data_IF_090033127405
#
_entry.id   IF_090033127405
#
_cell.length_a   1.000
_cell.length_b   1.000
_cell.length_c   1.000
_cell.angle_alpha   90.00
_cell.angle_beta   90.00
_cell.angle_gamma   90.00
#
_symmetry.space_group_name_H-M   'P 1'
#
loop_
_entity.id
_entity.type
_entity.pdbx_description
1 polymer ?
#
# COMPACT_ATOMS: atom_id res chain seq x y z
N UNK A 1 -69.16 -34.93 -54.07
CA UNK A 1 -68.64 -34.41 -52.61
C UNK A 1 -67.48 -35.70 -52.09
N UNK A 2 -66.59 -35.06 -51.65
CA UNK A 2 -64.53 -35.79 -51.15
C UNK A 2 -65.16 -36.38 -49.56
N UNK A 3 -64.44 -37.21 -49.68
CA UNK A 3 -64.20 -38.25 -48.44
C UNK A 3 -63.04 -37.82 -47.89
N UNK A 4 -63.10 -37.54 -46.85
CA UNK A 4 -61.70 -37.39 -46.33
C UNK A 4 -60.46 -38.22 -45.75
N UNK A 5 -59.50 -38.02 -45.31
CA UNK A 5 -58.00 -38.74 -45.44
C UNK A 5 -58.18 -39.37 -43.85
N UNK A 6 -57.45 -40.13 -44.05
CA UNK A 6 -56.92 -41.66 -43.11
C UNK A 6 -55.93 -40.40 -41.44
N UNK A 7 -56.23 -41.57 -40.53
CA UNK A 7 -55.76 -41.08 -39.01
C UNK A 7 -54.60 -42.12 -38.89
N UNK A 8 -53.67 -42.22 -37.93
CA UNK A 8 -52.95 -43.18 -38.24
C UNK A 8 -52.75 -43.89 -36.56
N UNK A 9 -52.69 -44.81 -36.61
CA UNK A 9 -52.49 -45.96 -35.41
C UNK A 9 -51.48 -46.13 -34.90
N UNK A 10 -51.14 -45.06 -33.46
CA UNK A 10 -49.58 -45.92 -32.90
C UNK A 10 -50.32 -46.88 -31.43
N UNK A 11 -49.84 -47.55 -30.97
CA UNK A 11 -50.66 -48.21 -29.56
C UNK A 11 -49.52 -47.64 -28.77
N UNK A 12 -49.77 -47.43 -27.47
CA UNK A 12 -49.24 -46.82 -26.26
C UNK A 12 -47.90 -47.39 -25.52
N UNK A 13 -47.40 -46.17 -25.10
CA UNK A 13 -46.47 -46.19 -23.92
C UNK A 13 -46.85 -46.83 -22.58
N UNK A 14 -46.40 -48.11 -21.67
CA UNK A 14 -47.36 -47.82 -20.50
C UNK A 14 -45.93 -47.02 -19.25
N UNK A 15 -46.64 -46.57 -18.97
CA UNK A 15 -46.68 -45.56 -17.46
C UNK A 15 -45.29 -46.62 -16.53
N UNK A 16 -44.08 -45.99 -16.51
CA UNK A 16 -43.66 -46.85 -15.06
C UNK A 16 -43.19 -45.89 -14.30
N UNK A 17 -43.65 -45.13 -13.55
CA UNK A 17 -43.37 -45.00 -12.33
C UNK A 17 -41.83 -45.09 -11.64
N UNK A 18 -41.02 -44.45 -11.53
CA UNK A 18 -40.37 -44.98 -11.13
C UNK A 18 -39.59 -43.56 -9.48
N UNK A 19 -39.58 -43.49 -8.74
CA UNK A 19 -39.44 -42.74 -7.87
C UNK A 19 -38.29 -42.23 -7.55
N UNK A 20 -37.65 -41.42 -7.86
CA UNK A 20 -36.29 -40.50 -7.55
C UNK A 20 -36.23 -39.74 -6.93
N UNK A 21 -35.41 -40.44 -5.55
CA UNK A 21 -35.53 -40.05 -4.06
C UNK A 21 -34.89 -38.72 -3.95
N UNK A 22 -35.47 -37.71 -3.39
CA UNK A 22 -34.31 -36.75 -3.52
C UNK A 22 -33.54 -36.65 -2.14
N UNK A 23 -32.13 -37.42 -2.29
CA UNK A 23 -30.71 -36.87 -1.53
C UNK A 23 -30.78 -35.53 -1.08
N UNK A 24 -31.50 -35.54 0.57
CA UNK A 24 -30.73 -34.13 0.57
C UNK A 24 -29.01 -34.65 1.00
N UNK A 25 -28.49 -34.27 0.44
CA UNK A 25 -26.97 -34.07 0.74
C UNK A 25 -26.66 -32.74 1.65
N UNK A 26 -26.77 -32.92 2.69
CA UNK A 26 -26.38 -31.58 3.52
C UNK A 26 -24.93 -31.76 3.86
N UNK A 27 -24.24 -31.31 3.37
CA UNK A 27 -22.88 -31.00 3.38
C UNK A 27 -22.45 -30.33 4.87
N UNK A 28 -21.36 -31.06 5.74
CA UNK A 28 -20.71 -29.98 6.38
C UNK A 28 -19.39 -30.04 5.91
N UNK A 29 -19.08 -29.01 4.95
CA UNK A 29 -17.59 -28.61 5.15
C UNK A 29 -17.45 -27.62 5.50
N UNK A 30 -16.76 -27.87 7.38
CA UNK A 30 -16.22 -27.27 8.24
C UNK A 30 -14.35 -27.03 7.60
N UNK A 31 -14.21 -26.74 6.84
CA UNK A 31 -12.99 -26.78 6.41
C UNK A 31 -11.72 -25.72 7.53
N UNK A 32 -11.19 -26.19 8.90
CA UNK A 32 -10.99 -25.92 9.87
C UNK A 32 -9.89 -24.61 8.89
N UNK A 33 -10.08 -23.82 9.02
CA UNK A 33 -9.17 -22.03 9.18
C UNK A 33 -7.34 -22.98 10.18
N UNK A 34 -6.44 -23.63 9.55
CA UNK A 34 -5.27 -23.73 10.14
C UNK A 34 -4.71 -23.05 9.61
N UNK A 35 -4.46 -22.19 10.15
CA UNK A 35 -3.27 -21.37 10.17
C UNK A 35 -1.60 -22.16 9.77
N UNK A 36 -0.59 -21.80 9.28
CA UNK A 36 0.71 -22.80 9.44
C UNK A 36 1.38 -21.13 9.96
N UNK A 37 1.26 -20.97 10.99
CA UNK A 37 2.36 -20.21 12.01
C UNK A 37 3.80 -21.16 11.51
N UNK A 38 5.18 -20.03 11.38
CA UNK A 38 6.33 -20.57 10.70
C UNK A 38 6.68 -20.84 9.44
N UNK A 39 7.04 -19.70 8.89
CA UNK A 39 8.33 -19.28 9.51
C UNK A 39 9.00 -17.60 9.10
N UNK A 40 9.30 -17.31 10.43
CA UNK A 40 10.54 -16.11 10.03
C UNK A 40 12.08 -16.61 8.92
N UNK A 41 11.98 -15.92 8.24
CA UNK A 41 13.18 -15.67 7.59
C UNK A 41 13.70 -14.45 7.65
N UNK A 42 14.11 -14.02 8.24
CA UNK A 42 15.04 -12.57 7.98
C UNK A 42 16.13 -13.26 7.73
N UNK A 43 16.79 -12.42 6.55
CA UNK A 43 17.97 -12.34 5.76
C UNK A 43 18.14 -10.89 6.23
N UNK A 44 18.84 -11.06 7.04
CA UNK A 44 19.73 -9.88 7.93
C UNK A 44 20.27 -9.06 6.86
N UNK A 45 19.84 -7.70 7.12
CA UNK A 45 20.78 -6.38 6.45
C UNK A 45 20.25 -5.63 7.81
N UNK A 46 21.72 -5.63 8.61
CA UNK A 46 21.70 -4.82 9.60
C UNK A 46 20.65 -3.53 9.39
N UNK A 47 19.25 -3.34 10.31
CA UNK A 47 19.21 -1.64 10.59
C UNK A 47 19.57 -1.67 11.97
N UNK A 48 20.78 -0.82 11.73
CA UNK A 48 21.34 -0.23 12.81
C UNK A 48 20.04 0.73 13.63
N UNK A 49 19.63 0.64 14.91
CA UNK A 49 18.54 1.57 15.52
C UNK A 49 19.52 3.28 15.67
N UNK A 50 19.19 3.95 14.57
CA UNK A 50 19.57 5.07 15.30
C UNK A 50 18.93 5.64 16.57
N UNK A 51 20.09 5.80 17.72
CA UNK A 51 19.34 6.33 19.32
C UNK A 51 18.53 7.55 18.67
N UNK A 52 17.36 7.48 19.15
CA UNK A 52 16.69 9.37 19.26
C UNK A 52 17.37 9.53 20.23
N UNK A 53 18.03 10.86 20.39
CA UNK A 53 18.58 11.76 21.31
C UNK A 53 16.84 12.03 22.30
N UNK A 54 16.58 11.36 23.67
CA UNK A 54 15.68 12.14 24.26
C UNK A 54 15.56 13.52 24.72
N UNK A 55 14.82 14.00 24.16
CA UNK A 55 14.80 15.45 24.36
C UNK A 55 13.40 15.90 25.69
N UNK A 56 14.86 15.82 27.03
CA UNK A 56 13.84 16.43 28.39
C UNK A 56 13.53 17.65 28.04
N UNK A 57 11.77 17.50 28.37
CA UNK A 57 11.20 18.63 28.53
C UNK A 57 10.85 18.07 30.19
N UNK A 58 11.12 18.43 31.58
CA UNK A 58 10.82 18.04 32.58
C UNK A 58 9.40 18.65 32.87
N UNK A 59 8.94 18.18 33.61
CA UNK A 59 7.78 18.41 34.14
C UNK A 59 6.01 18.42 33.45
N UNK A 60 5.35 16.83 33.70
CA UNK A 60 4.70 17.34 35.21
C UNK A 60 4.26 15.93 35.65
N UNK A 61 4.24 15.56 37.06
CA UNK A 61 4.16 14.60 37.45
C UNK A 61 2.91 13.71 36.91
N UNK A 62 2.79 12.43 36.85
CA UNK A 62 1.97 11.33 37.32
C UNK A 62 2.14 9.71 37.36
N UNK A 63 2.76 8.78 38.36
CA UNK A 63 2.76 8.23 38.27
C UNK A 63 1.46 7.04 38.30
N UNK A 64 1.45 6.74 37.30
CA UNK A 64 0.49 5.32 37.10
C UNK A 64 1.17 4.30 36.53
N UNK A 65 2.11 2.91 37.33
CA UNK A 65 2.13 1.45 36.49
C UNK A 65 0.84 0.71 36.39
N UNK A 66 0.08 0.99 35.13
CA UNK A 66 -0.65 -0.27 34.99
C UNK A 66 -0.43 -0.49 33.25
N UNK A 67 -0.12 -1.71 33.31
CA UNK A 67 -0.31 -2.18 31.99
C UNK A 67 -1.98 -2.17 31.12
N UNK A 68 -2.03 -1.29 31.14
CA UNK A 68 -3.71 -1.24 30.52
C UNK A 68 -3.38 -1.54 29.68
N UNK A 69 -3.91 -2.84 29.09
CA UNK A 69 -4.62 -3.39 27.43
C UNK A 69 -5.88 -2.47 27.70
N UNK A 70 -5.99 -1.71 26.95
CA UNK A 70 -7.06 -1.04 26.92
C UNK A 70 -7.79 -0.95 25.22
N UNK A 71 -8.21 -1.05 24.48
CA UNK A 71 -9.39 -1.21 23.47
C UNK A 71 -9.74 0.89 23.13
N UNK A 72 -8.67 1.32 22.95
CA UNK A 72 -8.54 2.61 22.48
C UNK A 72 -8.49 2.40 21.26
N UNK A 73 -8.66 3.39 20.17
CA UNK A 73 -8.92 3.36 18.79
C UNK A 73 -7.16 4.18 18.71
N UNK A 74 -6.30 3.30 17.49
CA UNK A 74 -5.16 3.51 17.52
C UNK A 74 -4.87 5.78 17.80
N UNK A 75 -3.68 5.80 18.03
CA UNK A 75 -3.74 7.52 18.14
C UNK A 75 -3.40 8.04 16.96
N UNK A 76 -4.38 9.23 16.60
CA UNK A 76 -4.40 9.99 14.85
C UNK A 76 -3.06 10.37 14.93
N UNK A 77 -2.55 10.19 13.85
CA UNK A 77 -1.10 10.18 13.08
C UNK A 77 -0.84 11.93 12.63
N UNK A 78 0.06 12.46 13.67
CA UNK A 78 0.41 13.65 13.61
C UNK A 78 1.11 14.35 12.00
N UNK A 79 2.12 13.24 12.07
CA UNK A 79 3.32 13.58 10.75
C UNK A 79 3.13 12.25 9.80
N UNK A 80 3.75 12.56 8.56
CA UNK A 80 3.80 11.61 7.88
C UNK A 80 4.27 10.00 8.87
N UNK A 81 5.23 10.42 9.43
CA UNK A 81 6.20 9.33 9.74
C UNK A 81 5.42 8.45 10.66
N UNK A 82 4.51 8.93 11.75
CA UNK A 82 3.88 8.55 12.30
C UNK A 82 2.57 7.09 11.68
N UNK A 83 2.47 8.11 10.58
CA UNK A 83 0.64 7.38 10.07
C UNK A 83 1.66 6.37 9.04
N UNK A 84 3.26 6.28 8.69
CA UNK A 84 3.84 5.19 7.91
C UNK A 84 3.97 3.76 8.93
N UNK A 85 4.57 4.14 10.07
CA UNK A 85 4.85 3.51 11.01
C UNK A 85 2.95 2.87 11.35
N UNK A 86 1.86 3.20 11.66
CA UNK A 86 0.70 2.58 11.85
C UNK A 86 0.49 1.91 10.63
N UNK A 87 0.69 2.39 9.69
CA UNK A 87 0.40 1.81 8.21
C UNK A 87 0.97 0.59 8.30
N UNK A 88 2.13 0.29 8.18
CA UNK A 88 3.38 -0.79 8.16
C UNK A 88 2.65 -1.62 9.30
N UNK A 89 2.39 -1.07 10.49
CA UNK A 89 2.01 -2.12 11.50
C UNK A 89 0.72 -3.20 10.79
N UNK A 90 -0.38 -2.56 10.41
CA UNK A 90 -1.95 -3.04 9.71
C UNK A 90 -1.55 -3.67 8.71
N UNK A 91 0.01 -3.59 8.11
CA UNK A 91 0.49 -4.57 6.97
C UNK A 91 1.02 -5.92 7.08
N UNK A 92 1.72 -5.88 8.53
CA UNK A 92 1.89 -6.87 9.28
C UNK A 92 1.17 -7.72 9.80
N UNK A 93 -0.42 -7.26 10.39
CA UNK A 93 -1.24 -7.51 10.51
C UNK A 93 -2.35 -8.14 9.58
N UNK A 94 -2.04 -7.72 8.24
CA UNK A 94 -2.99 -8.47 6.97
C UNK A 94 -3.77 -7.38 6.84
N UNK A 95 -3.95 -6.41 7.42
CA UNK A 95 -5.28 -5.44 7.44
C UNK A 95 -4.73 -4.33 6.28
N UNK A 96 -4.44 -4.90 5.11
CA UNK A 96 -3.95 -3.86 3.73
C UNK A 96 -5.18 -2.59 3.61
N UNK A 97 -6.35 -2.71 3.72
CA UNK A 97 -7.40 -1.52 3.74
C UNK A 97 -6.87 -0.79 5.04
N UNK A 98 -7.01 -0.73 6.22
CA UNK A 98 -6.60 0.38 7.05
C UNK A 98 -5.13 0.84 6.97
N UNK A 99 -4.20 0.00 5.88
CA UNK A 99 -2.69 0.42 5.84
C UNK A 99 -2.93 1.59 4.76
N UNK A 100 -3.88 1.24 3.93
CA UNK A 100 -3.83 2.09 2.49
C UNK A 100 -4.25 3.36 3.50
N UNK A 101 -5.40 3.51 3.98
CA UNK A 101 -5.79 4.67 4.59
C UNK A 101 -4.86 5.53 5.78
N UNK A 102 -4.33 4.89 6.29
CA UNK A 102 -3.02 5.67 7.01
C UNK A 102 -1.91 6.03 6.32
N UNK A 103 -1.77 5.06 5.01
CA UNK A 103 -0.38 6.38 3.84
C UNK A 103 -1.51 7.26 3.24
N UNK A 104 -2.67 6.96 2.77
CA UNK A 104 -2.93 8.01 2.12
C UNK A 104 -3.42 9.53 2.98
N UNK A 105 -3.75 8.79 4.13
CA UNK A 105 -4.00 9.97 5.33
C UNK A 105 -2.33 11.19 5.61
N UNK A 106 -1.33 10.03 6.14
CA UNK A 106 -0.24 9.96 5.61
C UNK A 106 0.67 11.40 4.96
N UNK A 107 0.01 11.19 3.69
CA UNK A 107 0.60 11.82 2.57
C UNK A 107 -0.46 13.64 2.87
N UNK A 108 -0.66 13.73 3.84
CA UNK A 108 -1.49 14.81 3.74
C UNK A 108 -0.36 15.76 5.06
N UNK A 109 0.01 14.79 6.05
CA UNK A 109 0.32 15.58 7.36
C UNK A 109 1.39 15.80 6.89
N UNK A 110 2.72 16.73 7.75
CA UNK A 110 3.63 17.37 8.25
C UNK A 110 4.81 16.33 7.75
N UNK A 111 5.35 16.58 6.94
CA UNK A 111 6.49 15.86 6.74
C UNK A 111 7.76 15.85 7.23
N UNK A 112 9.09 15.90 6.82
CA UNK A 112 10.39 15.91 7.86
C UNK A 112 11.12 16.82 6.83
N UNK A 113 10.49 17.74 5.86
CA UNK A 113 11.11 18.25 4.82
C UNK A 113 11.14 19.84 5.06
N UNK A 114 12.05 20.77 6.02
CA UNK A 114 11.11 22.07 6.45
C UNK A 114 11.59 22.96 5.52
N UNK A 115 11.00 23.77 4.67
CA UNK A 115 10.83 25.26 3.95
C UNK A 115 10.41 26.25 5.08
N UNK A 116 10.97 27.41 4.15
CA UNK A 116 10.74 28.53 4.77
C UNK A 116 10.20 29.44 3.76
N UNK A 117 8.60 29.66 3.42
CA UNK A 117 8.43 30.13 2.76
C UNK A 117 8.52 31.92 3.29
N UNK A 118 8.90 32.84 2.10
CA UNK A 118 8.91 34.35 2.40
C UNK A 118 7.80 34.53 1.94
N UNK A 119 6.64 35.56 2.29
CA UNK A 119 5.64 36.18 1.28
C UNK A 119 6.00 37.23 1.28
N UNK A 120 6.23 38.48 0.51
CA UNK A 120 6.02 39.59 0.49
C UNK A 120 4.48 40.51 1.40
N UNK A 121 4.69 40.83 2.66
CA UNK A 121 3.87 41.38 2.77
C UNK A 121 3.29 42.73 2.30
N UNK A 122 2.35 42.71 1.15
CA UNK A 122 1.15 43.99 1.11
C UNK A 122 0.83 44.56 1.79
N UNK A 123 1.58 45.55 2.76
CA UNK A 123 0.98 46.60 3.58
C UNK A 123 1.77 47.22 4.30
N UNK A 124 1.73 48.36 3.88
CA UNK A 124 2.35 49.82 5.04
C UNK A 124 4.00 50.45 4.68
N UNK A 125 3.88 51.11 4.41
CA UNK A 125 5.33 52.22 4.35
C UNK A 125 6.23 51.90 5.82
N UNK A 126 7.12 51.48 5.14
CA UNK A 126 8.19 51.05 6.79
C UNK A 126 8.55 52.20 7.43
N UNK A 127 8.16 51.55 8.93
CA UNK A 127 8.98 52.87 10.11
C UNK A 127 9.79 53.93 9.35
N UNK A 128 11.06 53.05 8.57
CA UNK A 128 12.03 54.15 8.47
C UNK A 128 11.85 54.90 7.60
N UNK A 129 10.99 54.66 6.59
CA UNK A 129 10.78 55.59 5.34
C UNK A 129 11.73 54.87 4.35
N UNK A 130 10.76 55.05 2.71
CA UNK A 130 12.16 54.72 1.68
C UNK A 130 12.03 53.05 1.18
N UNK A 131 11.10 51.84 1.42
CA UNK A 131 11.39 50.52 1.27
C UNK A 131 9.91 50.17 1.22
N UNK A 132 9.42 49.26 0.29
CA UNK A 132 8.09 48.87 0.41
C UNK A 132 8.32 47.58 0.87
N UNK A 133 7.74 47.26 2.19
CA UNK A 133 7.63 46.50 2.91
C UNK A 133 8.43 45.65 3.83
N UNK A 134 7.75 45.02 4.54
CA UNK A 134 8.10 43.68 5.65
C UNK A 134 8.44 42.51 4.74
N UNK A 135 9.05 41.06 5.01
CA UNK A 135 8.43 40.06 4.38
C UNK A 135 8.15 39.17 5.72
N UNK A 136 7.16 38.24 5.53
CA UNK A 136 6.70 37.19 6.56
C UNK A 136 7.61 36.19 6.14
N UNK A 137 8.05 35.55 7.08
CA UNK A 137 8.56 34.05 7.25
C UNK A 137 7.69 33.14 7.18
N UNK A 138 7.08 31.88 6.55
CA UNK A 138 6.33 30.81 7.54
C UNK A 138 7.37 29.88 7.08
N UNK A 139 7.49 28.83 8.18
CA UNK A 139 7.65 27.60 7.94
C UNK A 139 6.62 26.54 7.82
N UNK A 140 7.39 25.83 6.67
CA UNK A 140 6.66 24.90 6.23
C UNK A 140 7.16 23.23 6.09
N UNK A 141 6.21 22.35 6.65
CA UNK A 141 6.73 21.19 6.81
C UNK A 141 6.13 19.96 5.49
N UNK A 142 6.92 20.20 4.39
CA UNK A 142 6.44 18.92 3.68
C UNK A 142 6.79 17.76 3.66
N UNK A 143 6.62 16.72 2.64
CA UNK A 143 7.02 15.69 2.31
C UNK A 143 8.49 15.90 1.75
N UNK A 144 9.73 14.96 2.04
CA UNK A 144 10.93 14.66 1.26
C UNK A 144 10.76 13.58 0.51
N UNK A 145 11.45 13.67 -0.40
CA UNK A 145 11.79 12.52 -1.56
C UNK A 145 11.53 11.30 -1.10
N UNK A 146 12.28 11.05 -0.27
CA UNK A 146 12.19 9.39 0.64
C UNK A 146 11.00 8.81 1.34
N UNK A 147 10.21 10.04 1.88
CA UNK A 147 8.85 9.98 2.14
C UNK A 147 7.76 9.58 0.90
N UNK A 148 7.96 10.33 0.24
CA UNK A 148 7.10 9.89 -0.89
C UNK A 148 7.58 8.89 -1.75
N UNK A 149 8.93 8.58 -1.97
CA UNK A 149 8.93 7.05 -2.19
C UNK A 149 8.24 5.71 -1.27
N UNK A 150 8.26 6.25 -0.23
CA UNK A 150 8.35 5.31 0.85
C UNK A 150 7.06 4.81 0.44
N UNK A 151 6.02 5.72 1.01
CA UNK A 151 4.52 6.67 0.85
C UNK A 151 3.95 5.80 -0.13
N UNK A 152 3.90 5.69 -1.92
CA UNK A 152 3.67 5.04 -2.99
C UNK A 152 4.30 3.93 -2.71
N UNK A 153 5.72 3.77 -2.35
CA UNK A 153 5.74 1.80 -2.41
C UNK A 153 4.85 1.10 -1.66
N UNK A 154 4.97 1.82 -0.27
CA UNK A 154 3.89 0.93 0.86
C UNK A 154 2.42 0.82 0.33
N UNK A 155 1.66 1.73 -0.54
CA UNK A 155 0.71 1.79 -1.12
C UNK A 155 0.72 1.15 -2.04
N UNK A 156 1.89 0.72 -3.15
CA UNK A 156 1.40 -0.27 -4.32
C UNK A 156 1.72 -1.93 -3.39
N UNK A 157 2.14 -2.12 -2.42
CA UNK A 157 2.27 -3.52 -1.80
C UNK A 157 1.35 -3.61 -1.34
N UNK A 158 0.53 -2.24 -0.62
CA UNK A 158 -1.41 -2.66 -0.23
C UNK A 158 -2.26 -3.09 -1.50
N UNK A 159 -2.08 -2.39 -2.27
CA UNK A 159 -2.83 -2.22 -3.27
C UNK A 159 -2.55 -3.72 -3.76
N UNK A 160 -1.73 -4.25 -4.15
CA UNK A 160 -1.51 -5.25 -4.88
C UNK A 160 -1.47 -6.92 -3.96
N UNK A 161 -1.74 -6.68 -2.52
CA UNK A 161 -2.48 -7.51 -1.89
C UNK A 161 -4.12 -7.65 -1.32
N UNK A 162 -4.81 -6.20 -1.73
CA UNK A 162 -5.87 -6.26 -2.23
C UNK A 162 -6.44 -6.65 -3.68
N UNK A 163 -5.39 -7.28 -4.18
CA UNK A 163 -5.99 -7.57 -5.71
C UNK A 163 -6.04 -6.24 -6.79
N UNK A 164 -6.16 -4.83 -6.18
CA UNK A 164 -5.94 -3.96 -6.94
C UNK A 164 -5.33 -3.53 -7.79
N UNK A 165 -4.51 -4.28 -9.04
CA UNK A 165 -3.38 -4.32 -9.84
C UNK A 165 -3.49 -2.84 -10.51
N UNK A 166 -4.37 -2.28 -10.74
CA UNK A 166 -3.89 -0.63 -11.67
C UNK A 166 -2.97 -0.34 -10.88
N UNK A 167 -4.18 0.76 -9.56
CA UNK A 167 -3.63 1.23 -7.93
C UNK A 167 -2.39 0.80 -7.84
N UNK A 168 -1.88 -0.69 -7.55
CA UNK A 168 -0.76 -0.56 -7.32
C UNK A 168 0.65 -0.42 -8.77
N UNK A 169 0.36 -0.57 -9.75
CA UNK A 169 1.04 -0.50 -10.74
C UNK A 169 1.27 0.99 -11.32
N UNK A 170 0.44 2.11 -10.76
CA UNK A 170 0.13 3.84 -10.77
C UNK A 170 1.22 3.84 -9.94
N UNK A 171 0.83 3.10 -8.32
CA UNK A 171 1.97 3.92 -7.13
C UNK A 171 3.00 3.30 -7.46
N UNK A 172 3.01 2.25 -7.87
CA UNK A 172 5.29 1.80 -7.96
C UNK A 172 5.63 2.43 -9.04
N UNK A 173 5.06 2.90 -9.93
CA UNK A 173 5.47 3.93 -11.26
C UNK A 173 5.89 5.54 -10.25
N UNK A 174 4.51 6.13 -9.05
CA UNK A 174 4.95 7.23 -8.85
C UNK A 174 6.27 7.30 -8.02
N UNK A 175 6.43 5.47 -7.27
CA UNK A 175 7.97 5.50 -6.51
C UNK A 175 9.02 5.97 -6.94
N UNK A 176 8.86 5.34 -8.37
CA UNK A 176 9.87 5.53 -9.21
C UNK A 176 10.17 6.66 -9.67
N UNK A 177 9.01 7.32 -10.09
CA UNK A 177 9.41 9.00 -10.75
C UNK A 177 9.60 9.89 -9.77
N UNK A 178 9.49 9.13 -8.30
CA UNK A 178 10.30 10.00 -6.70
C UNK A 178 11.51 9.76 -6.74
N UNK A 179 12.21 8.64 -7.65
CA UNK A 179 13.79 8.46 -7.84
C UNK A 179 13.97 6.72 -6.96
N UNK A 180 12.85 6.34 -6.58
CA UNK A 180 13.24 4.90 -6.03
C UNK A 180 13.62 4.08 -6.83
N UNK A 181 14.92 3.68 -6.96
CA UNK A 181 16.08 2.85 -7.65
C UNK A 181 16.05 1.48 -7.26
N UNK A 182 15.77 1.05 -5.92
CA UNK A 182 15.89 -0.56 -5.51
C UNK A 182 14.92 -1.34 -6.10
N UNK A 183 14.89 -1.99 -7.98
CA UNK A 183 14.29 -2.44 -8.89
C UNK A 183 14.40 -4.03 -8.16
N UNK A 184 15.60 -4.67 -7.96
CA UNK A 184 15.51 -5.68 -7.25
C UNK A 184 14.82 -5.80 -6.20
N UNK A 185 14.72 -5.50 -5.07
CA UNK A 185 13.47 -5.32 -4.09
C UNK A 185 11.85 -5.83 -4.60
N UNK A 186 11.68 -4.63 -5.18
CA UNK A 186 10.29 -4.33 -6.04
C UNK A 186 10.01 -6.03 -6.65
N UNK A 187 11.06 -6.83 -7.64
CA UNK A 187 11.01 -7.80 -7.92
C UNK A 187 11.21 -9.53 -7.59
N UNK A 188 11.57 -9.62 -5.90
CA UNK A 188 11.82 -10.28 -5.10
C UNK A 188 10.29 -10.04 -4.57
N UNK A 189 9.91 -8.94 -3.81
CA UNK A 189 8.56 -8.39 -2.40
C UNK A 189 7.77 -9.45 -3.02
N UNK A 190 7.37 -9.92 -1.43
CA UNK A 190 6.59 -11.21 -1.89
C UNK A 190 4.82 -9.79 -1.86
N UNK A 191 5.36 -9.12 -1.03
CA UNK A 191 4.26 -8.39 -1.11
C UNK A 191 3.15 -8.01 -2.74
N UNK A 192 4.45 -7.90 -3.72
CA UNK A 192 4.09 -7.21 -5.22
C UNK A 192 3.96 -8.76 -5.77
N UNK A 193 4.20 -9.79 -4.87
CA UNK A 193 4.17 -11.26 -6.09
C UNK A 193 2.17 -11.05 -7.00
N UNK A 194 1.65 -10.67 -6.36
CA UNK A 194 0.12 -10.43 -7.50
C UNK A 194 0.14 -10.11 -8.50
N UNK A 195 1.07 -8.58 -8.31
CA UNK A 195 1.00 -7.84 -9.34
C UNK A 195 2.87 -8.42 -10.61
N UNK A 196 3.09 -9.02 -10.56
CA UNK A 196 4.51 -9.65 -10.98
C UNK A 196 4.46 -10.37 -11.95
N UNK A 197 3.28 -10.76 -12.19
CA UNK A 197 2.96 -11.74 -13.65
C UNK A 197 2.26 -10.81 -14.30
N UNK A 198 1.97 -9.43 -13.94
CA UNK A 198 1.01 -8.69 -15.06
C UNK A 198 2.13 -7.81 -15.93
N UNK A 199 1.57 -7.92 -16.94
CA UNK A 199 2.40 -7.25 -18.52
C UNK A 199 2.50 -5.97 -18.40
N UNK A 200 2.07 -5.27 -17.97
CA UNK A 200 1.96 -4.02 -17.48
C UNK A 200 3.26 -3.99 -16.30
N UNK A 201 3.45 -4.22 -15.45
CA UNK A 201 4.04 -4.92 -14.09
C UNK A 201 5.41 -4.50 -15.14
N UNK A 202 5.53 -5.51 -16.26
CA UNK A 202 7.07 -5.90 -16.68
C UNK A 202 7.03 -4.59 -17.97
N UNK A 203 6.03 -4.06 -18.20
CA UNK A 203 6.45 -2.80 -19.18
C UNK A 203 7.32 -1.42 -18.16
N UNK A 204 6.46 -1.55 -16.79
CA UNK A 204 7.11 -0.41 -16.14
C UNK A 204 8.64 -0.57 -15.73
N UNK A 205 8.70 -2.26 -15.06
CA UNK A 205 10.01 -2.53 -15.36
C UNK A 205 11.04 -1.95 -15.32
N UNK A 206 10.45 -2.65 -17.94
CA UNK A 206 11.88 -2.54 -17.96
C UNK A 206 11.80 -0.40 -19.09
N UNK A 207 10.54 0.02 -18.51
CA UNK A 207 10.87 1.62 -18.41
C UNK A 207 11.95 2.02 -17.82
N UNK A 208 12.05 1.65 -16.25
CA UNK A 208 12.76 2.54 -15.02
C UNK A 208 14.39 1.54 -15.10
N UNK A 209 13.85 0.32 -14.87
CA UNK A 209 15.38 -0.68 -14.60
C UNK A 209 16.84 -0.69 -15.40
N UNK A 210 17.59 0.30 -14.85
CA UNK A 210 18.79 -0.01 -15.96
C UNK A 210 19.22 -0.94 -16.57
N UNK A 211 19.06 -1.54 -17.87
CA UNK A 211 19.26 -2.10 -18.55
C UNK A 211 20.72 -2.82 -17.59
N UNK A 212 21.53 -3.80 -17.50
CA UNK A 212 22.47 -4.32 -16.89
C UNK A 212 23.25 -4.77 -18.57
N UNK A 213 23.44 -3.66 -19.39
CA UNK A 213 24.25 -3.71 -21.09
C UNK A 213 25.37 -3.16 -20.64
N UNK A 214 26.01 -5.03 -20.76
CA UNK A 214 27.33 -4.89 -21.46
C UNK A 214 28.50 -3.92 -21.76
N UNK A 215 29.47 -3.93 -21.21
CA UNK A 215 30.78 -3.35 -21.40
C UNK A 215 31.52 -3.75 -22.35
N UNK A 216 31.26 -3.32 -24.15
CA UNK A 216 32.25 -4.22 -25.02
C UNK A 216 33.38 -3.87 -25.00
N UNK A 217 33.67 -3.33 -23.95
CA UNK A 217 35.42 -2.25 -23.79
C UNK A 217 35.61 -2.94 -22.39
N UNK A 218 35.19 -3.24 -21.29
CA UNK A 218 35.52 -4.27 -20.65
C UNK A 218 37.38 -5.47 -20.91
N UNK A 219 37.67 -5.07 -21.82
CA UNK A 219 38.92 -5.68 -22.29
C UNK A 219 39.96 -5.24 -22.28
N UNK A 220 40.20 -3.96 -22.05
CA UNK A 220 41.71 -3.17 -22.24
C UNK A 220 41.80 -2.79 -20.28
N UNK A 221 42.65 -3.31 -20.14
CA UNK A 221 43.61 -2.86 -18.38
C UNK A 221 43.92 -4.29 -18.07
N UNK A 222 44.97 -4.02 -18.49
CA UNK A 222 45.95 -4.89 -17.84
C UNK A 222 47.23 -4.07 -17.29
#
# INVERSE_FOLDING_TARGET
MWGNTATLHRPGVPVMVVVALLLLATFPSTKAFTSPRIARCWTCTHWVPVPLPLRSTNNDDDNNNNPESSSAPPPRPRTFREAEVLGLQWMQEGNYGDALDAFQNGLKLPGSKNDVVRTKMLSGPSPVGGSMGGYESKRSNSLDEFELQAAHYNMACAHAQLGNVNDAIANLQTAFENGFDNYATVRSDPDLEPIQKEKDFETLMAKFEPKKGFNPFGFLGK
#
